data_IF_657489333272
#
_entry.id   IF_657489333272
#
_cell.length_a   1.000
_cell.length_b   1.000
_cell.length_c   1.000
_cell.angle_alpha   90.00
_cell.angle_beta   90.00
_cell.angle_gamma   90.00
#
_symmetry.space_group_name_H-M   'P 1'
#
loop_
_entity.id
_entity.type
_entity.pdbx_description
1 polymer ?
#
# COMPACT_ATOMS: atom_id res chain seq x y z
N UNK A 1 -5.13 38.34 -30.65
CA UNK A 1 -4.52 38.11 -29.18
C UNK A 1 -4.61 36.51 -29.71
N UNK A 2 -5.46 35.68 -29.64
CA UNK A 2 -5.21 34.24 -29.48
C UNK A 2 -3.98 33.51 -30.89
N UNK A 3 -4.12 34.30 -32.04
CA UNK A 3 -3.26 33.75 -33.36
C UNK A 3 -2.18 34.51 -32.54
N UNK A 4 -1.23 35.99 -31.59
CA UNK A 4 -0.29 36.30 -31.58
C UNK A 4 0.37 34.95 -30.14
N UNK A 5 -0.66 34.42 -29.59
CA UNK A 5 -0.07 33.17 -28.78
C UNK A 5 0.48 32.24 -29.13
N UNK A 6 -0.81 31.37 -30.31
CA UNK A 6 -0.13 30.56 -31.13
C UNK A 6 1.25 30.84 -31.46
N UNK A 7 1.36 31.60 -32.61
CA UNK A 7 2.51 32.03 -32.77
C UNK A 7 4.29 31.36 -31.55
N UNK A 8 3.85 32.85 -30.51
CA UNK A 8 4.82 32.40 -29.52
C UNK A 8 5.01 31.12 -28.80
N UNK A 9 3.42 30.51 -29.18
CA UNK A 9 3.84 28.85 -28.41
C UNK A 9 4.40 28.20 -29.47
N UNK A 10 4.23 28.39 -31.10
CA UNK A 10 4.86 27.25 -31.85
C UNK A 10 6.46 27.66 -32.29
N UNK A 11 6.79 28.87 -31.76
CA UNK A 11 8.31 29.36 -31.66
C UNK A 11 9.17 28.82 -30.28
N UNK A 12 8.39 28.81 -29.13
CA UNK A 12 8.74 28.24 -28.12
C UNK A 12 9.29 26.40 -28.56
N UNK A 13 8.20 25.84 -29.41
CA UNK A 13 8.33 24.83 -29.28
C UNK A 13 9.61 24.21 -30.22
N UNK A 14 9.65 25.11 -31.37
CA UNK A 14 11.25 25.24 -32.30
C UNK A 14 12.33 25.65 -31.70
N UNK A 15 12.50 26.22 -30.40
CA UNK A 15 13.04 26.67 -29.89
C UNK A 15 14.33 25.16 -28.97
N UNK A 16 12.82 24.52 -28.64
CA UNK A 16 13.06 22.99 -27.69
C UNK A 16 13.83 21.88 -28.90
N UNK A 17 13.77 21.99 -30.00
CA UNK A 17 14.49 21.22 -31.15
C UNK A 17 15.66 21.26 -31.33
N UNK A 18 16.51 22.87 -30.83
CA UNK A 18 17.77 23.11 -31.86
C UNK A 18 18.98 23.05 -30.95
N UNK A 19 18.63 22.31 -29.51
CA UNK A 19 19.94 22.11 -29.05
C UNK A 19 21.00 20.68 -28.91
N UNK A 20 22.10 20.44 -29.81
CA UNK A 20 22.24 19.05 -30.02
C UNK A 20 22.81 18.49 -28.92
N UNK A 21 23.31 19.27 -27.70
CA UNK A 21 23.86 19.13 -26.83
C UNK A 21 22.09 17.94 -25.96
N UNK A 22 21.35 18.93 -25.76
CA UNK A 22 20.15 17.84 -25.19
C UNK A 22 19.91 16.95 -25.76
N UNK A 23 19.75 16.55 -26.93
CA UNK A 23 19.48 15.49 -27.47
C UNK A 23 20.74 14.59 -27.47
N UNK A 24 21.83 14.90 -27.45
CA UNK A 24 22.92 13.72 -26.66
C UNK A 24 22.90 13.35 -25.99
N UNK A 25 22.79 14.62 -24.80
CA UNK A 25 22.39 13.70 -23.70
C UNK A 25 21.04 12.93 -23.21
N UNK A 26 20.29 12.88 -23.59
CA UNK A 26 18.89 12.26 -23.78
C UNK A 26 19.74 10.41 -24.37
N UNK A 27 20.26 10.70 -25.25
CA UNK A 27 20.54 9.81 -25.88
C UNK A 27 22.33 8.91 -24.86
N UNK A 28 22.88 9.54 -24.24
CA UNK A 28 23.85 8.64 -23.53
C UNK A 28 22.97 8.28 -22.24
N UNK A 29 21.77 9.16 -21.87
CA UNK A 29 20.95 8.66 -20.78
C UNK A 29 20.47 7.05 -20.80
N UNK A 30 19.92 7.01 -22.14
CA UNK A 30 19.03 6.09 -22.89
C UNK A 30 20.08 4.43 -22.68
N UNK A 31 21.53 4.96 -23.57
CA UNK A 31 22.28 4.43 -23.89
C UNK A 31 22.48 3.41 -22.60
N UNK A 32 22.97 4.25 -21.20
CA UNK A 32 23.69 4.19 -19.96
C UNK A 32 22.09 2.94 -19.24
N UNK A 33 20.95 3.32 -19.68
CA UNK A 33 19.85 2.48 -18.85
C UNK A 33 19.39 1.75 -20.08
N UNK A 34 19.86 0.64 -20.56
CA UNK A 34 19.93 -0.19 -21.88
C UNK A 34 21.27 -0.55 -21.85
N UNK A 35 22.38 -0.29 -20.89
CA UNK A 35 23.10 -1.28 -20.42
C UNK A 35 23.39 -1.37 -19.40
N UNK A 36 22.52 -0.89 -18.80
CA UNK A 36 22.34 -1.49 -16.91
C UNK A 36 20.81 -2.54 -16.94
N UNK A 37 20.06 -2.14 -18.27
CA UNK A 37 19.28 -3.61 -18.34
C UNK A 37 19.50 -4.23 -18.63
N UNK A 38 20.59 -4.39 -19.44
CA UNK A 38 21.42 -5.58 -20.24
C UNK A 38 22.03 -6.81 -18.99
N UNK A 39 23.18 -6.05 -18.29
CA UNK A 39 23.51 -6.11 -17.01
C UNK A 39 23.11 -6.96 -16.61
N UNK A 40 21.61 -6.06 -16.08
CA UNK A 40 20.55 -6.85 -14.70
C UNK A 40 19.82 -8.24 -15.79
N UNK A 41 19.64 -8.66 -17.12
CA UNK A 41 19.37 -9.47 -17.92
C UNK A 41 20.38 -10.78 -17.47
N UNK A 42 21.88 -10.38 -17.80
CA UNK A 42 23.10 -11.12 -17.88
C UNK A 42 23.24 -11.60 -16.24
N UNK A 43 22.50 -10.94 -15.14
CA UNK A 43 23.04 -11.17 -13.90
C UNK A 43 21.96 -12.58 -13.79
N UNK A 44 20.32 -11.96 -13.69
CA UNK A 44 19.47 -13.20 -13.38
C UNK A 44 19.40 -14.34 -14.51
N UNK A 45 19.99 -14.63 -15.89
CA UNK A 45 20.35 -15.65 -16.32
C UNK A 45 21.15 -16.21 -15.80
N UNK A 46 22.45 -15.76 -15.18
CA UNK A 46 22.77 -16.49 -14.43
C UNK A 46 22.75 -17.26 -12.66
N UNK A 47 22.21 -16.60 -12.49
CA UNK A 47 21.46 -16.53 -10.92
C UNK A 47 19.80 -17.42 -11.64
N UNK A 48 19.66 -17.63 -12.54
CA UNK A 48 18.65 -18.66 -12.64
C UNK A 48 18.68 -20.07 -12.15
N UNK A 49 19.56 -21.09 -12.80
CA UNK A 49 20.22 -22.04 -12.18
C UNK A 49 20.62 -22.57 -10.66
N UNK A 50 20.84 -21.63 -10.27
CA UNK A 50 21.17 -21.67 -8.51
C UNK A 50 19.57 -21.13 -7.97
N UNK A 51 18.44 -20.48 -8.54
CA UNK A 51 17.54 -20.34 -8.00
C UNK A 51 16.95 -21.24 -8.42
N UNK A 52 16.53 -21.95 -8.82
CA UNK A 52 15.98 -23.19 -9.62
C UNK A 52 16.04 -24.51 -8.69
N UNK A 53 17.34 -24.40 -7.95
CA UNK A 53 17.80 -25.78 -7.60
C UNK A 53 17.86 -25.36 -6.06
N UNK A 54 17.74 -23.75 -5.01
CA UNK A 54 17.40 -23.63 -4.15
C UNK A 54 15.99 -23.77 -3.26
N UNK A 55 15.89 -24.39 -2.43
CA UNK A 55 15.13 -24.73 -1.60
C UNK A 55 14.32 -23.61 -1.14
N UNK A 56 12.54 -23.48 -1.05
CA UNK A 56 11.78 -22.63 -0.95
C UNK A 56 12.25 -21.47 0.67
N UNK A 57 11.99 -22.54 1.04
CA UNK A 57 12.63 -22.18 2.77
C UNK A 57 13.98 -20.89 3.22
N UNK A 58 15.03 -21.35 2.02
CA UNK A 58 16.60 -20.99 2.01
C UNK A 58 16.12 -19.76 1.12
N UNK A 59 15.50 -19.54 0.10
CA UNK A 59 14.53 -18.65 -1.17
C UNK A 59 14.08 -17.34 -0.07
N UNK A 60 13.17 -17.89 1.10
CA UNK A 60 12.25 -16.94 1.74
C UNK A 60 13.21 -16.24 2.73
N UNK A 61 14.42 -17.07 3.46
CA UNK A 61 15.21 -16.77 4.64
C UNK A 61 15.93 -15.85 3.70
N UNK A 62 16.47 -15.85 2.27
CA UNK A 62 17.03 -14.67 1.70
C UNK A 62 16.62 -13.66 1.35
N UNK A 63 15.71 -13.43 1.22
CA UNK A 63 14.03 -12.50 0.48
C UNK A 63 14.02 -11.36 1.96
N UNK A 64 13.81 -12.47 2.78
CA UNK A 64 13.81 -11.62 4.23
C UNK A 64 15.02 -10.90 5.09
N UNK A 65 16.03 -11.88 4.65
CA UNK A 65 17.76 -11.02 5.22
C UNK A 65 17.78 -9.76 4.20
N UNK A 66 17.39 -10.10 2.55
CA UNK A 66 17.79 -8.76 2.16
C UNK A 66 16.85 -7.41 2.01
N UNK A 67 15.69 -8.16 2.07
CA UNK A 67 14.30 -7.03 2.75
C UNK A 67 14.56 -6.48 4.41
N UNK A 68 14.78 -7.26 5.18
CA UNK A 68 15.80 -6.38 6.62
C UNK A 68 16.67 -5.57 6.29
N UNK A 69 17.78 -5.81 5.33
CA UNK A 69 18.84 -5.05 5.15
C UNK A 69 18.65 -3.63 4.23
N UNK A 70 17.49 -3.89 3.32
CA UNK A 70 17.39 -2.52 2.71
C UNK A 70 16.08 -2.30 3.11
N UNK A 71 15.57 -2.46 4.36
CA UNK A 71 14.60 -1.94 4.82
C UNK A 71 15.77 -1.13 6.14
N UNK A 72 16.30 -2.04 6.79
CA UNK A 72 17.39 -1.18 7.59
C UNK A 72 17.63 0.51 6.79
N UNK A 73 18.69 0.05 5.85
CA UNK A 73 19.01 1.38 5.31
C UNK A 73 17.94 2.49 4.59
N UNK A 74 16.79 2.01 4.62
CA UNK A 74 15.80 2.38 4.37
C UNK A 74 14.96 3.64 5.75
N UNK A 75 15.20 2.93 6.88
CA UNK A 75 14.84 3.34 8.14
C UNK A 75 15.87 4.24 8.55
N UNK A 76 16.79 4.78 8.39
CA UNK A 76 18.03 5.54 8.15
C UNK A 76 17.48 7.05 7.96
N UNK A 77 17.33 8.50 8.20
CA UNK A 77 17.29 9.31 7.91
C UNK A 77 17.66 9.16 6.47
N UNK A 78 18.78 9.05 5.95
CA UNK A 78 19.58 9.35 4.41
C UNK A 78 18.68 8.59 3.53
N UNK A 79 17.97 7.24 4.00
CA UNK A 79 17.01 6.10 3.21
C UNK A 79 15.45 6.82 3.33
N UNK A 80 15.12 7.15 4.30
CA UNK A 80 14.05 8.03 4.00
C UNK A 80 13.72 9.21 3.70
N UNK A 81 15.09 10.06 3.59
CA UNK A 81 14.64 11.26 2.09
C UNK A 81 14.67 10.62 1.29
N UNK A 82 15.64 9.62 0.42
CA UNK A 82 15.62 9.16 -0.66
C UNK A 82 13.93 8.81 -0.84
N UNK A 83 13.45 7.78 -0.56
CA UNK A 83 12.44 7.18 -0.33
C UNK A 83 11.11 8.06 -0.50
N UNK A 84 11.04 9.04 0.13
CA UNK A 84 9.91 10.11 0.09
C UNK A 84 10.14 11.03 -0.94
N UNK A 85 11.41 11.05 -1.37
CA UNK A 85 11.54 11.73 -3.08
C UNK A 85 11.22 11.20 -4.00
N UNK A 86 11.14 9.81 -3.81
CA UNK A 86 10.78 8.33 -5.14
C UNK A 86 9.19 8.83 -4.76
N UNK A 87 8.75 8.37 -3.48
CA UNK A 87 6.96 8.79 -3.27
C UNK A 87 6.40 9.56 -3.96
N UNK A 88 7.03 10.60 -3.43
CA UNK A 88 6.60 12.39 -4.37
C UNK A 88 7.13 12.39 -5.62
N UNK A 89 8.22 11.60 -6.27
CA UNK A 89 8.07 11.48 -7.86
C UNK A 89 7.00 10.57 -8.69
N UNK A 90 6.70 9.29 -8.28
CA UNK A 90 5.99 8.59 -8.59
C UNK A 90 4.27 8.75 -8.39
N UNK A 91 4.00 10.08 -7.16
CA UNK A 91 2.82 10.81 -6.98
C UNK A 91 2.89 11.43 -7.97
N UNK A 92 3.96 12.21 -8.68
CA UNK A 92 4.01 12.99 -9.67
C UNK A 92 3.66 12.95 -11.27
N UNK A 93 4.11 11.57 -11.33
CA UNK A 93 4.15 10.26 -12.50
C UNK A 93 2.66 10.63 -12.36
N UNK A 94 2.12 9.87 -11.71
CA UNK A 94 0.75 8.96 -11.58
C UNK A 94 -0.70 9.57 -12.22
N UNK A 95 -0.39 10.65 -12.50
CA UNK A 95 -1.78 11.32 -13.17
C UNK A 95 -2.20 10.94 -14.38
N UNK A 96 -1.22 10.03 -14.66
CA UNK A 96 -1.67 9.27 -16.12
C UNK A 96 -1.91 7.46 -16.22
N UNK A 97 -1.54 7.20 -14.99
CA UNK A 97 -1.64 5.67 -15.21
C UNK A 97 -2.70 4.97 -14.68
N UNK A 98 -3.12 3.66 -14.63
CA UNK A 98 -4.79 3.32 -14.36
C UNK A 98 -5.78 2.85 -13.68
N UNK A 99 -5.19 2.99 -12.70
CA UNK A 99 -6.12 3.71 -11.42
C UNK A 99 -5.90 4.74 -10.82
N UNK A 100 -6.93 5.99 -11.08
CA UNK A 100 -7.37 6.62 -10.73
C UNK A 100 -7.62 6.80 -8.77
N UNK A 101 -6.29 7.04 -8.53
CA UNK A 101 -6.59 6.94 -6.57
C UNK A 101 -7.15 8.45 -6.36
N UNK A 102 -7.78 8.67 -5.50
CA UNK A 102 -8.53 9.53 -4.87
C UNK A 102 -10.27 9.67 -5.38
N UNK A 103 -10.72 8.71 -4.72
CA UNK A 103 -11.76 9.08 -3.80
C UNK A 103 -11.85 8.12 -2.74
N UNK A 104 -12.01 8.85 -1.52
CA UNK A 104 -12.28 8.26 -0.27
C UNK A 104 -13.61 7.84 -1.16
N UNK A 105 -14.23 6.37 -0.36
CA UNK A 105 -15.46 6.17 -0.57
C UNK A 105 -16.15 6.16 0.75
N UNK A 106 -16.73 7.59 1.09
CA UNK A 106 -17.30 7.33 1.87
C UNK A 106 -18.45 6.60 2.30
N UNK A 107 -18.49 5.38 3.05
CA UNK A 107 -19.50 5.13 3.29
C UNK A 107 -19.93 6.14 4.68
N UNK A 108 -21.63 5.94 4.88
CA UNK A 108 -22.38 6.88 5.72
C UNK A 108 -21.03 6.96 7.06
N UNK A 109 -20.64 6.35 7.61
CA UNK A 109 -20.13 6.24 8.94
C UNK A 109 -18.34 6.67 9.06
N UNK A 110 -17.84 6.18 7.61
CA UNK A 110 -16.26 5.72 7.69
C UNK A 110 -15.44 6.12 6.50
N UNK A 111 -14.36 5.96 5.95
CA UNK A 111 -13.80 5.99 4.66
C UNK A 111 -12.21 5.28 4.88
N UNK A 112 -12.24 4.85 3.73
CA UNK A 112 -11.05 3.87 3.40
C UNK A 112 -9.95 5.23 2.50
N UNK A 113 -8.94 5.12 2.98
CA UNK A 113 -8.19 6.55 2.16
C UNK A 113 -6.52 5.33 1.80
N UNK A 114 -6.24 5.02 1.06
CA UNK A 114 -4.93 4.43 -0.16
C UNK A 114 -4.11 5.71 0.41
N UNK A 115 -2.99 4.25 0.74
CA UNK A 115 -1.26 4.83 0.74
C UNK A 115 -0.08 4.08 0.21
N UNK A 116 -0.58 5.02 -1.09
CA UNK A 116 0.82 4.24 -1.73
C UNK A 116 2.12 4.00 -1.06
N UNK A 117 2.48 2.70 -1.29
CA UNK A 117 4.03 2.73 -0.55
C UNK A 117 4.65 2.02 -1.76
N UNK A 118 5.76 1.83 -1.20
CA UNK A 118 7.02 1.25 -3.07
C UNK A 118 6.69 1.40 -4.14
N UNK A 119 6.55 0.10 -4.90
CA UNK A 119 6.32 1.07 -6.49
C UNK A 119 4.76 0.38 -7.01
N UNK A 120 3.89 -0.46 -5.97
CA UNK A 120 2.67 -0.91 -6.81
C UNK A 120 2.17 -1.25 -5.51
N UNK A 121 2.12 -1.64 -4.67
CA UNK A 121 1.99 -1.89 -3.35
C UNK A 121 1.01 -0.20 -2.83
N UNK A 122 -0.32 -1.41 -1.90
CA UNK A 122 -0.85 0.07 -1.02
C UNK A 122 -1.40 -0.60 0.40
N UNK A 123 -1.09 0.27 1.44
CA UNK A 123 -1.43 0.26 2.59
C UNK A 123 -3.11 0.76 2.88
N UNK A 124 -4.28 0.54 3.29
CA UNK A 124 -5.24 1.43 3.79
C UNK A 124 -5.52 1.63 5.45
N UNK A 125 -6.19 3.11 5.28
CA UNK A 125 -6.57 3.57 6.30
C UNK A 125 -7.97 3.71 6.76
N UNK A 126 -8.90 2.63 7.27
CA UNK A 126 -10.07 2.62 7.37
C UNK A 126 -10.16 3.41 8.63
N UNK A 127 -10.68 5.08 8.22
CA UNK A 127 -11.46 6.12 8.98
C UNK A 127 -12.83 5.92 9.60
N UNK A 128 -12.58 5.64 10.50
CA UNK A 128 -14.12 5.83 11.73
C UNK A 128 -14.22 7.23 11.74
N UNK A 129 -15.55 7.91 11.21
CA UNK A 129 -15.47 9.32 10.98
C UNK A 129 -15.82 10.09 12.47
N UNK A 130 -16.80 9.50 13.39
CA UNK A 130 -17.01 9.59 14.60
C UNK A 130 -16.31 10.02 15.72
N UNK A 131 -15.27 8.91 15.98
CA UNK A 131 -14.06 8.73 16.89
C UNK A 131 -12.98 9.22 16.41
N UNK A 132 -12.86 9.54 14.85
CA UNK A 132 -11.33 9.82 14.59
C UNK A 132 -10.44 8.67 15.20
N UNK A 133 -11.10 7.65 15.02
CA UNK A 133 -10.06 6.64 15.03
C UNK A 133 -9.96 5.80 13.63
N UNK A 134 -8.72 5.08 13.45
CA UNK A 134 -8.47 3.88 12.58
C UNK A 134 -7.90 2.65 12.42
N UNK A 135 -8.33 1.91 11.40
CA UNK A 135 -7.62 0.48 11.39
C UNK A 135 -6.16 0.77 10.29
N UNK A 136 -5.03 0.51 10.23
CA UNK A 136 -4.04 0.06 9.32
C UNK A 136 -4.35 -0.91 8.96
N UNK A 137 -4.29 -1.01 7.58
CA UNK A 137 -4.77 -2.47 6.53
C UNK A 137 -3.59 -2.83 6.01
N UNK A 138 -2.77 -3.66 6.01
CA UNK A 138 -1.33 -4.18 5.80
C UNK A 138 -0.48 -2.82 5.64
N UNK A 139 0.20 -2.81 6.96
CA UNK A 139 0.74 -1.21 7.07
C UNK A 139 2.60 -2.18 6.55
N UNK A 140 2.72 -2.50 5.62
CA UNK A 140 4.16 -2.92 5.72
C UNK A 140 5.12 -1.47 5.99
N UNK A 141 5.43 -0.64 5.16
CA UNK A 141 5.67 0.71 5.83
C UNK A 141 4.69 1.15 6.81
N UNK A 142 5.81 0.83 7.91
CA UNK A 142 4.34 1.40 9.15
C UNK A 142 5.14 3.42 9.37
N UNK A 143 5.84 3.55 8.55
CA UNK A 143 6.42 5.04 9.18
C UNK A 143 5.80 6.04 7.93
N UNK A 144 5.03 5.34 6.81
CA UNK A 144 4.30 6.49 6.07
C UNK A 144 2.87 6.40 6.51
N UNK A 145 2.30 5.00 6.53
CA UNK A 145 1.08 5.26 7.30
C UNK A 145 0.63 5.61 8.42
N UNK A 146 1.72 5.55 9.35
CA UNK A 146 1.74 6.69 10.44
C UNK A 146 1.69 8.27 10.19
N UNK A 147 2.98 8.87 9.49
CA UNK A 147 2.48 10.00 8.85
C UNK A 147 1.72 10.74 8.59
N UNK A 148 0.75 9.29 7.91
CA UNK A 148 -0.40 10.06 6.98
C UNK A 148 -1.71 9.94 8.41
N UNK A 149 -1.51 9.04 9.32
CA UNK A 149 -3.04 9.06 10.07
C UNK A 149 -2.41 10.22 11.04
N UNK A 150 -0.96 10.97 11.76
CA UNK A 150 -0.75 12.18 12.58
C UNK A 150 -1.36 13.19 11.35
N UNK A 151 -0.92 13.56 10.32
CA UNK A 151 -1.13 14.34 9.89
C UNK A 151 -2.78 14.94 10.12
N UNK A 152 -3.48 13.74 9.94
CA UNK A 152 -4.74 13.57 9.93
C UNK A 152 -5.47 13.38 11.02
N UNK A 153 -4.71 13.46 12.22
CA UNK A 153 -5.04 13.55 13.72
C UNK A 153 -6.07 12.54 13.86
N UNK A 154 -5.21 11.25 13.00
CA UNK A 154 -6.28 10.14 13.34
C UNK A 154 -5.48 9.00 14.71
N UNK A 155 -6.27 8.37 15.77
CA UNK A 155 -5.57 7.20 16.25
C UNK A 155 -5.93 5.74 15.97
N UNK A 156 -4.31 5.31 15.72
CA UNK A 156 -4.38 4.07 15.52
C UNK A 156 -4.88 3.01 16.28
N UNK A 157 -5.61 2.61 16.11
CA UNK A 157 -6.44 1.49 17.67
C UNK A 157 -5.65 0.20 17.00
N UNK A 158 -6.15 -0.44 15.53
CA UNK A 158 -6.07 -2.14 14.97
C UNK A 158 -5.53 -1.77 13.82
N UNK A 159 -4.18 -2.70 13.93
CA UNK A 159 -3.85 -3.23 12.17
C UNK A 159 -4.67 -4.83 11.56
N UNK A 160 -4.79 -4.42 10.63
CA UNK A 160 -5.50 -5.41 10.03
C UNK A 160 -4.51 -6.15 9.20
N UNK A 161 -4.57 -7.52 9.42
CA UNK A 161 -3.31 -7.89 8.39
C UNK A 161 -3.98 -8.69 7.63
N UNK A 162 -4.42 -9.38 6.00
CA UNK A 162 -5.05 -10.02 5.77
C UNK A 162 -3.94 -11.45 5.46
N UNK A 163 -2.83 -11.54 5.24
CA UNK A 163 -1.96 -12.93 5.05
C UNK A 163 -0.63 -12.31 5.57
N UNK A 164 -0.11 -13.58 5.83
CA UNK A 164 1.70 -13.39 6.24
C UNK A 164 2.92 -12.98 5.45
N UNK A 165 2.54 -12.54 4.31
CA UNK A 165 3.61 -12.12 3.49
C UNK A 165 4.27 -10.83 4.22
N UNK A 166 5.48 -10.28 3.98
CA UNK A 166 6.46 -9.09 3.93
C UNK A 166 6.10 -8.23 3.60
N UNK A 167 5.39 -8.23 2.68
CA UNK A 167 4.92 -6.74 1.68
C UNK A 167 3.60 -6.46 2.33
N UNK A 168 3.06 -7.06 3.19
CA UNK A 168 1.89 -6.81 4.00
C UNK A 168 1.78 -6.76 5.82
N UNK A 169 2.40 -7.57 6.29
CA UNK A 169 3.02 -8.08 7.67
C UNK A 169 4.27 -6.92 8.27
N UNK A 170 5.15 -6.62 6.66
CA UNK A 170 6.32 -6.46 7.26
C UNK A 170 6.12 -5.29 8.71
N UNK A 171 5.74 -4.36 8.69
CA UNK A 171 5.97 -3.33 9.70
C UNK A 171 4.92 -3.36 10.71
N UNK A 172 3.68 -4.66 11.06
CA UNK A 172 3.31 -4.42 12.32
C UNK A 172 3.89 -4.10 13.87
N UNK A 173 4.70 -5.35 13.94
CA UNK A 173 5.66 -4.72 15.22
C UNK A 173 6.03 -3.53 15.41
N UNK A 174 6.81 -2.87 14.18
CA UNK A 174 7.65 -1.65 13.77
C UNK A 174 5.96 -0.45 14.45
N UNK A 175 4.74 -0.87 14.03
CA UNK A 175 3.43 0.60 14.38
C UNK A 175 3.16 -0.04 15.17
N UNK A 176 3.29 -1.37 16.02
CA UNK A 176 2.83 -1.46 17.57
C UNK A 176 3.48 -0.41 18.20
N UNK A 177 5.01 -0.62 18.08
CA UNK A 177 6.14 -0.05 18.95
C UNK A 177 5.38 1.25 19.09
N UNK A 178 5.81 2.31 17.71
CA UNK A 178 4.95 3.40 17.45
C UNK A 178 3.83 4.19 18.12
N UNK A 179 3.08 3.01 18.64
CA UNK A 179 1.65 3.51 19.16
C UNK A 179 1.67 3.03 20.23
N UNK A 180 2.49 3.13 20.85
CA UNK A 180 2.76 2.83 22.58
C UNK A 180 1.85 1.63 22.58
N UNK A 181 2.59 0.79 21.93
CA UNK A 181 2.36 -0.94 22.39
C UNK A 181 0.20 -1.93 22.34
N UNK A 182 -0.72 -0.55 23.08
CA UNK A 182 -1.87 -0.96 23.07
C UNK A 182 -2.48 -1.35 21.75
N UNK A 183 -1.94 -1.08 20.86
CA UNK A 183 -1.88 -1.53 19.37
C UNK A 183 -2.65 -3.38 18.85
N UNK A 184 -4.34 -3.17 18.48
CA UNK A 184 -4.57 -4.74 18.46
C UNK A 184 -4.06 -4.81 16.64
N UNK A 185 -3.29 -6.05 16.63
CA UNK A 185 -3.06 -6.68 15.51
C UNK A 185 -3.68 -7.68 15.30
N UNK A 186 -4.67 -7.60 14.33
CA UNK A 186 -5.92 -8.71 13.92
C UNK A 186 -5.28 -9.59 12.99
N UNK A 187 -5.40 -11.21 12.94
CA UNK A 187 -4.77 -11.66 11.66
C UNK A 187 -4.84 -13.46 11.76
N UNK A 188 -5.14 -13.64 11.24
CA UNK A 188 -5.76 -15.24 10.62
C UNK A 188 -4.23 -16.02 11.89
N UNK A 189 -5.16 -17.25 12.41
CA UNK A 189 -4.61 -18.21 13.31
C UNK A 189 -3.32 -18.94 12.16
N UNK A 190 -3.59 -19.44 11.36
CA UNK A 190 -2.86 -20.05 10.04
C UNK A 190 -1.64 -19.69 9.63
N UNK A 191 -1.56 -18.03 9.66
CA UNK A 191 -0.74 -17.77 9.01
C UNK A 191 0.18 -17.38 9.47
N UNK A 192 0.40 -17.37 10.91
CA UNK A 192 1.35 -17.14 11.74
C UNK A 192 1.78 -15.17 11.67
N UNK A 193 0.90 -14.77 11.40
CA UNK A 193 1.52 -13.50 11.38
C UNK A 193 2.47 -12.31 12.54
N UNK A 194 3.32 -11.82 12.43
CA UNK A 194 3.75 -11.40 13.11
C UNK A 194 3.40 -10.20 13.95
N UNK A 195 3.52 -10.25 15.49
CA UNK A 195 2.76 -9.21 16.32
C UNK A 195 1.63 -9.38 16.66
N UNK A 196 0.77 -10.33 16.07
CA UNK A 196 -1.13 -10.71 15.85
C UNK A 196 -1.05 -10.67 17.37
N UNK A 197 -2.33 -9.90 18.05
CA UNK A 197 -3.13 -9.52 19.22
C UNK A 197 -3.68 -10.40 19.82
N UNK A 198 -4.52 -9.86 18.18
CA UNK A 198 -5.85 -10.58 18.21
C UNK A 198 -6.43 -11.75 17.13
N UNK A 199 -6.72 -12.86 17.17
CA UNK A 199 -6.95 -13.71 16.19
C UNK A 199 -8.05 -13.77 15.56
N UNK A 200 -8.21 -13.67 14.25
CA UNK A 200 -9.56 -14.20 14.13
C UNK A 200 -9.74 -15.30 12.99
N UNK A 201 -11.23 -15.23 12.62
CA UNK A 201 -12.01 -16.34 11.74
C UNK A 201 -12.78 -15.69 11.10
N UNK A 202 -13.21 -16.73 9.77
CA UNK A 202 -14.66 -16.48 8.93
C UNK A 202 -15.60 -16.02 9.72
N UNK A 203 -16.29 -15.22 9.30
CA UNK A 203 -17.78 -14.59 10.51
C UNK A 203 -16.83 -13.66 11.50
N UNK A 204 -15.95 -12.94 11.98
CA UNK A 204 -16.29 -12.52 13.46
C UNK A 204 -16.28 -11.80 13.11
N UNK A 205 -16.60 -10.22 14.12
CA UNK A 205 -17.42 -9.21 13.47
C UNK A 205 -16.49 -8.25 15.13
N UNK A 206 -16.51 -7.04 14.31
CA UNK A 206 -15.92 -6.04 15.69
C UNK A 206 -15.77 -4.98 15.23
N UNK A 207 -15.22 -4.34 16.04
CA UNK A 207 -15.67 -2.56 15.75
C UNK A 207 -14.29 -1.93 16.10
N UNK A 208 -13.94 -0.77 14.75
CA UNK A 208 -13.02 0.23 14.66
C UNK A 208 -13.23 1.55 15.08
N UNK A 209 -13.66 1.77 15.67
CA UNK A 209 -14.18 3.20 16.42
C UNK A 209 -15.49 2.56 16.99
N UNK A 210 -16.59 3.24 15.84
CA UNK A 210 -18.15 2.94 15.74
C UNK A 210 -18.40 2.23 14.48
N UNK A 211 -17.31 1.94 13.62
CA UNK A 211 -17.60 1.19 12.19
C UNK A 211 -17.19 -0.31 12.61
N UNK A 212 -18.46 -1.17 12.20
CA UNK A 212 -18.14 -2.71 12.26
C UNK A 212 -17.29 -3.25 11.29
N UNK A 213 -16.67 -3.83 11.04
CA UNK A 213 -15.84 -5.06 10.37
C UNK A 213 -16.44 -6.76 10.52
N UNK A 214 -16.50 -6.92 9.74
CA UNK A 214 -16.92 -8.52 9.25
C UNK A 214 -15.43 -9.13 8.82
N UNK A 215 -15.40 -10.56 9.20
CA UNK A 215 -13.65 -11.00 8.74
C UNK A 215 -14.78 -12.19 8.05
N UNK A 216 -13.70 -12.22 6.77
CA UNK A 216 -14.56 -13.65 5.58
C UNK A 216 -12.58 -14.08 5.16
N UNK A 217 -12.91 -15.55 5.86
CA UNK A 217 -11.72 -16.47 5.62
C UNK A 217 -11.65 -16.70 4.06
N UNK A 218 -10.86 -17.08 3.63
CA UNK A 218 -10.65 -16.79 1.25
C UNK A 218 -9.29 -17.54 1.43
N UNK A 219 -9.26 -18.97 1.68
CA UNK A 219 -7.70 -19.74 1.81
C UNK A 219 -7.57 -19.55 0.24
N UNK A 220 -6.43 -19.23 -0.24
CA UNK A 220 -6.32 -19.84 -1.24
C UNK A 220 -4.20 -19.07 -1.78
N UNK A 221 -4.16 -17.92 -1.92
CA UNK A 221 -2.78 -17.50 -1.76
C UNK A 221 -1.81 -18.30 -0.26
N UNK A 222 -2.93 -17.99 0.60
CA UNK A 222 -1.93 -18.56 2.21
C UNK A 222 -3.34 -19.47 2.27
N UNK A 223 -3.21 -20.23 3.71
CA UNK A 223 -4.02 -20.83 4.34
C UNK A 223 -4.66 -20.24 4.98
N UNK A 224 -4.38 -19.20 5.54
CA UNK A 224 -4.84 -18.20 6.70
C UNK A 224 -5.79 -16.45 5.58
N UNK A 225 -5.40 -16.97 4.61
CA UNK A 225 -5.13 -15.61 4.41
C UNK A 225 -7.32 -14.92 4.50
N UNK A 226 -7.04 -14.12 4.64
CA UNK A 226 -8.43 -13.25 5.16
C UNK A 226 -8.68 -11.98 4.56
N UNK A 227 -9.94 -11.25 4.58
CA UNK A 227 -10.74 -9.94 3.62
C UNK A 227 -11.20 -9.25 5.10
N UNK A 228 -10.84 -8.25 5.17
CA UNK A 228 -12.00 -7.79 5.91
C UNK A 228 -13.24 -6.74 5.38
N UNK A 229 -14.33 -6.60 5.90
CA UNK A 229 -15.07 -6.25 4.92
C UNK A 229 -15.89 -4.87 6.26
N UNK A 230 -15.76 -3.74 5.74
CA UNK A 230 -16.72 -3.04 6.15
C UNK A 230 -18.33 -3.01 6.58
N UNK A 231 -19.07 -3.44 7.33
CA UNK A 231 -20.59 -3.78 7.29
C UNK A 231 -20.81 -2.15 7.63
N UNK A 232 -22.31 -1.70 6.47
CA UNK A 232 -22.70 -0.66 6.26
C UNK A 232 -23.69 -0.92 7.76
N UNK A 233 -24.29 0.00 8.39
CA UNK A 233 -25.28 0.34 9.27
C UNK A 233 -26.25 0.87 8.28
N UNK A 234 -26.99 0.16 7.58
CA UNK A 234 -28.38 0.35 6.79
C UNK A 234 -28.68 1.42 7.36
N UNK A 235 -28.70 2.66 6.80
CA UNK A 235 -29.58 3.93 7.48
C UNK A 235 -30.76 3.54 7.18
N UNK A 236 -31.97 3.56 7.95
CA UNK A 236 -33.17 2.92 8.42
C UNK A 236 -34.11 3.24 6.97
N UNK A 237 -34.07 1.81 6.43
CA UNK A 237 -35.61 1.81 5.80
C UNK A 237 -36.52 0.94 6.62
N UNK A 238 -37.33 2.25 6.79
CA UNK A 238 -38.20 1.11 7.43
C UNK A 238 -39.30 0.61 6.46
N UNK A 239 -38.82 -0.36 5.99
CA UNK A 239 -40.11 -1.67 5.55
C UNK A 239 -39.85 -2.68 6.13
N UNK A 240 -41.12 -1.86 6.82
CA UNK A 240 -42.71 -3.21 7.67
C UNK A 240 -42.45 -3.57 6.80
N UNK A 241 -42.03 -5.12 6.79
CA UNK A 241 -42.77 -6.72 6.41
C UNK A 241 -43.65 -7.19 7.62
N UNK A 242 -44.68 -6.46 8.07
CA UNK A 242 -45.81 -6.87 8.17
C UNK A 242 -46.78 -6.84 7.75
N UNK A 243 -46.98 -8.35 7.08
CA UNK A 243 -47.86 -9.26 6.68
C UNK A 243 -47.65 -10.63 5.93
N UNK A 244 -48.53 -11.12 7.08
CA UNK A 244 -49.46 -11.22 7.34
C UNK A 244 -49.83 -12.73 6.53
N UNK A 245 -50.73 -13.66 7.34
CA UNK A 245 -50.83 -15.02 6.78
C UNK A 245 -52.29 -15.38 5.99
N UNK A 246 -52.26 -16.36 5.97
CA UNK A 246 -53.24 -16.75 4.62
C UNK A 246 -53.20 -17.31 3.27
N UNK A 247 -53.52 -18.43 3.24
CA UNK A 247 -53.49 -19.21 1.79
C UNK A 247 -53.07 -20.64 2.12
#
# INVERSE_FOLDING_TARGET
ARLQRQGTVRAIHQQYEANPLVVWLRMLAQFFLSLLSAVGLGVMAALYPVYAVTPSAALEALQKGAFNVGYLLYTTPVGRYFHLRAVRSNIKKRVAAHSRGIRASALSTCSVLPVPFFNDNYSYLLVDHATRTAAAVDPADPYTIKDVADRLQLTITHVLTTHKHHDHAGGNLVLQKKCGGGLVVCGHRDDKIPGVTKLVRGGDRFFVGRTEVGVVHVPCHTDGHVVYCVIGADAGGEDGLGGGGEG
#
